data_IF_750752195490
#
_entry.id   IF_750752195490
#
_cell.length_a   1.000
_cell.length_b   1.000
_cell.length_c   1.000
_cell.angle_alpha   90.00
_cell.angle_beta   90.00
_cell.angle_gamma   90.00
#
_symmetry.space_group_name_H-M   'P 1'
#
loop_
_entity.id
_entity.type
_entity.pdbx_description
1 polymer ?
#
# COMPACT_ATOMS: atom_id res chain seq x y z
N UNK A 1 57.42 25.93 -58.81
CA UNK A 1 56.30 26.92 -58.93
C UNK A 1 55.67 26.19 -57.33
N UNK A 2 55.61 27.38 -56.63
CA UNK A 2 54.75 27.63 -55.27
C UNK A 2 53.19 27.73 -55.63
N UNK A 3 52.06 27.16 -55.36
CA UNK A 3 50.92 27.32 -55.20
C UNK A 3 49.93 28.04 -53.96
N UNK A 4 50.11 29.28 -52.79
CA UNK A 4 49.64 29.58 -51.91
C UNK A 4 48.13 29.66 -52.08
N UNK A 5 47.32 28.06 -51.39
CA UNK A 5 45.50 28.57 -51.41
C UNK A 5 45.24 29.12 -50.47
N UNK A 6 44.67 30.93 -50.25
CA UNK A 6 44.54 31.34 -49.54
C UNK A 6 43.52 30.63 -48.62
N UNK A 7 42.96 30.71 -47.41
CA UNK A 7 41.95 30.11 -46.87
C UNK A 7 40.99 31.36 -46.91
N UNK A 8 39.28 30.35 -47.87
CA UNK A 8 38.02 31.37 -47.48
C UNK A 8 37.14 31.50 -46.64
N UNK A 9 36.71 32.99 -46.54
CA UNK A 9 36.06 33.19 -45.66
C UNK A 9 34.67 32.61 -45.11
N UNK A 10 34.66 31.99 -45.91
CA UNK A 10 33.95 30.72 -45.04
C UNK A 10 34.40 30.40 -43.63
N UNK A 11 35.51 29.23 -43.53
CA UNK A 11 36.03 28.98 -42.36
C UNK A 11 36.19 29.63 -40.95
N UNK A 12 36.80 31.36 -41.37
CA UNK A 12 36.52 32.60 -39.92
C UNK A 12 35.53 32.62 -39.70
N UNK A 13 34.12 32.66 -40.57
CA UNK A 13 32.99 32.75 -39.67
C UNK A 13 32.63 30.90 -39.05
N UNK A 14 33.11 30.35 -39.20
CA UNK A 14 32.35 28.92 -38.19
C UNK A 14 33.13 29.27 -36.97
N UNK A 15 34.58 28.85 -36.79
CA UNK A 15 35.36 29.74 -35.60
C UNK A 15 34.28 30.59 -34.54
N UNK A 16 34.13 31.79 -35.42
CA UNK A 16 33.36 32.41 -34.45
C UNK A 16 32.18 32.47 -33.64
N UNK A 17 31.24 31.29 -34.77
CA UNK A 17 30.14 30.65 -33.79
C UNK A 17 30.23 29.92 -32.58
N UNK A 18 31.39 28.89 -32.74
CA UNK A 18 32.00 27.90 -31.54
C UNK A 18 32.07 28.84 -30.55
N UNK A 19 33.30 30.19 -30.88
CA UNK A 19 33.61 30.54 -29.14
C UNK A 19 32.52 31.45 -28.86
N UNK A 20 31.59 32.21 -29.53
CA UNK A 20 30.30 32.44 -28.91
C UNK A 20 29.24 31.49 -28.13
N UNK A 21 29.34 30.20 -28.21
CA UNK A 21 28.43 29.37 -27.39
C UNK A 21 29.10 29.43 -26.12
N UNK A 22 30.39 29.77 -25.83
CA UNK A 22 31.33 29.23 -24.81
C UNK A 22 30.96 30.34 -23.37
N UNK A 23 30.43 31.34 -23.66
CA UNK A 23 29.91 32.29 -22.64
C UNK A 23 28.86 32.98 -22.47
N UNK A 24 27.67 32.21 -22.42
CA UNK A 24 26.55 33.12 -21.61
C UNK A 24 26.06 32.70 -20.39
N UNK A 25 27.16 32.14 -19.66
CA UNK A 25 26.69 31.14 -18.19
C UNK A 25 26.15 32.94 -17.52
N UNK A 26 25.30 33.54 -17.38
CA UNK A 26 24.81 34.06 -16.52
C UNK A 26 25.37 34.15 -14.58
N UNK A 27 25.95 35.65 -14.31
CA UNK A 27 25.76 35.51 -12.75
C UNK A 27 25.08 34.93 -12.05
N UNK A 28 23.84 35.08 -12.65
CA UNK A 28 22.66 34.17 -12.07
C UNK A 28 22.94 32.67 -11.84
N UNK A 29 23.37 32.30 -12.90
CA UNK A 29 22.67 30.49 -13.05
C UNK A 29 24.52 29.92 -12.31
N UNK A 30 25.30 31.04 -12.17
CA UNK A 30 26.55 30.73 -11.25
C UNK A 30 26.43 30.80 -9.89
N UNK A 31 25.28 31.96 -8.93
CA UNK A 31 24.68 32.16 -8.06
C UNK A 31 23.80 30.79 -7.30
N UNK A 32 22.68 30.78 -8.61
CA UNK A 32 21.87 29.68 -7.85
C UNK A 32 23.19 28.17 -7.89
N UNK A 33 23.73 27.76 -8.95
CA UNK A 33 24.82 26.45 -8.68
C UNK A 33 25.31 26.50 -7.62
N UNK A 34 26.20 27.98 -7.01
CA UNK A 34 26.57 28.10 -5.70
C UNK A 34 25.52 27.71 -4.79
N UNK A 35 24.46 28.12 -4.56
CA UNK A 35 23.02 28.56 -3.40
C UNK A 35 22.92 26.82 -3.50
N UNK A 36 22.69 26.15 -4.91
CA UNK A 36 22.47 24.43 -4.71
C UNK A 36 23.60 23.69 -4.21
N UNK A 37 24.73 24.11 -4.35
CA UNK A 37 25.99 23.41 -3.62
C UNK A 37 26.32 23.60 -2.52
N UNK A 38 26.11 24.70 -2.07
CA UNK A 38 25.80 25.31 -0.59
C UNK A 38 24.71 24.68 0.19
N UNK A 39 23.70 24.59 -0.44
CA UNK A 39 22.67 23.64 0.11
C UNK A 39 22.88 22.09 0.40
N UNK A 40 23.25 21.66 -0.64
CA UNK A 40 23.69 20.05 -0.19
C UNK A 40 24.88 19.85 0.25
N UNK A 41 25.90 20.73 0.95
CA UNK A 41 26.92 20.72 1.07
C UNK A 41 26.59 20.96 2.92
N UNK A 42 25.57 21.94 3.11
CA UNK A 42 24.94 21.86 4.81
C UNK A 42 23.87 20.97 4.64
N UNK A 43 23.26 20.10 3.87
CA UNK A 43 22.67 18.89 4.29
C UNK A 43 22.99 17.82 4.48
N UNK A 44 24.51 17.74 3.47
CA UNK A 44 25.59 16.47 3.97
C UNK A 44 25.97 16.67 5.43
N UNK A 45 26.62 18.23 5.74
CA UNK A 45 26.78 18.60 7.28
C UNK A 45 26.12 18.38 8.61
N UNK A 46 24.55 18.15 7.79
CA UNK A 46 23.73 17.83 8.90
C UNK A 46 23.24 16.32 9.01
N UNK A 47 24.23 15.93 8.60
CA UNK A 47 23.55 14.24 8.15
C UNK A 47 22.35 13.52 7.67
N UNK A 48 21.49 15.05 7.37
CA UNK A 48 19.98 14.63 6.67
C UNK A 48 20.36 13.71 4.83
N UNK A 49 19.21 12.75 4.87
CA UNK A 49 19.57 12.41 3.22
C UNK A 49 19.16 13.72 2.51
N UNK A 50 19.54 13.95 1.12
CA UNK A 50 19.46 14.79 -0.08
C UNK A 50 18.09 14.21 -0.81
N UNK A 51 17.17 15.46 -0.70
CA UNK A 51 15.82 15.25 -1.22
C UNK A 51 16.23 14.86 -2.90
N UNK A 52 17.16 15.22 -3.16
CA UNK A 52 17.66 14.33 -4.62
C UNK A 52 17.70 12.87 -4.27
N UNK A 53 18.31 12.14 -3.72
CA UNK A 53 18.63 10.89 -2.93
C UNK A 53 17.28 9.94 -2.85
N UNK A 54 16.59 10.38 -2.21
CA UNK A 54 14.87 9.97 -1.90
C UNK A 54 14.23 10.39 -2.97
N UNK A 55 14.45 11.13 -3.76
CA UNK A 55 13.45 10.98 -5.33
C UNK A 55 13.99 10.22 -6.45
N UNK A 56 15.35 9.71 -6.15
CA UNK A 56 15.68 8.51 -7.41
C UNK A 56 15.85 7.06 -6.54
N UNK A 57 15.51 6.68 -7.95
CA UNK A 57 14.88 5.35 -7.51
C UNK A 57 15.88 4.37 -7.12
N UNK A 58 17.22 4.40 -7.16
CA UNK A 58 18.63 3.49 -6.89
C UNK A 58 19.51 4.42 -6.80
N UNK A 59 19.16 5.69 -6.03
CA UNK A 59 20.58 6.59 -5.26
C UNK A 59 20.92 5.47 -4.22
N UNK A 60 21.89 6.18 -3.61
CA UNK A 60 23.01 5.40 -2.37
C UNK A 60 22.03 6.06 -1.36
N UNK A 61 21.03 5.52 -0.46
CA UNK A 61 20.92 5.79 0.79
C UNK A 61 21.24 4.88 1.58
N UNK A 62 21.24 5.41 2.75
CA UNK A 62 21.88 5.01 4.38
C UNK A 62 20.45 4.18 4.56
N UNK A 63 20.83 2.47 4.99
CA UNK A 63 19.23 2.12 5.13
C UNK A 63 18.79 2.53 6.48
N UNK A 64 19.91 3.25 7.81
CA UNK A 64 19.59 3.31 8.74
C UNK A 64 18.44 4.65 9.13
N UNK A 65 18.87 5.71 7.80
CA UNK A 65 18.30 7.22 7.29
C UNK A 65 17.31 7.04 6.71
N UNK A 66 16.91 5.55 5.92
CA UNK A 66 15.74 5.16 5.12
C UNK A 66 14.61 4.45 6.26
N UNK A 67 14.75 4.17 7.47
CA UNK A 67 14.20 3.26 8.38
C UNK A 67 12.67 4.86 8.45
N UNK A 68 12.72 6.20 8.90
CA UNK A 68 11.71 6.94 9.15
C UNK A 68 11.01 6.97 7.78
N UNK A 69 11.42 7.37 7.07
CA UNK A 69 10.50 7.14 5.87
C UNK A 69 9.78 5.94 5.40
N UNK A 70 10.65 4.82 5.55
CA UNK A 70 10.01 3.34 5.21
C UNK A 70 8.75 3.17 6.74
N UNK A 71 9.04 3.24 7.67
CA UNK A 71 8.20 3.55 8.82
C UNK A 71 7.00 4.00 8.38
N UNK A 72 7.10 5.45 7.82
CA UNK A 72 6.05 6.31 7.57
C UNK A 72 5.12 5.54 6.54
N UNK A 73 5.38 5.25 5.19
CA UNK A 73 4.66 4.45 4.44
C UNK A 73 3.97 3.26 5.10
N UNK A 74 4.76 2.41 6.16
CA UNK A 74 4.09 1.20 7.12
C UNK A 74 3.05 1.80 7.60
N UNK A 75 2.68 3.20 8.26
CA UNK A 75 2.18 3.76 9.72
C UNK A 75 0.74 3.91 8.62
N UNK A 76 0.92 4.49 7.14
CA UNK A 76 0.14 4.82 6.59
C UNK A 76 -1.29 4.11 6.10
N UNK A 77 -0.40 2.66 5.87
CA UNK A 77 -1.13 1.56 5.40
C UNK A 77 -1.71 0.88 6.19
N UNK A 78 -1.15 0.89 7.59
CA UNK A 78 -1.45 0.16 8.33
C UNK A 78 -2.93 -0.55 8.96
N UNK A 79 -3.46 0.61 8.83
CA UNK A 79 -4.64 -0.18 9.80
C UNK A 79 -5.59 -0.53 8.13
N UNK A 80 -4.89 0.27 7.37
CA UNK A 80 -5.92 -0.42 6.00
C UNK A 80 -5.42 -1.71 5.32
N UNK A 81 -4.00 -2.06 5.83
CA UNK A 81 -3.59 -3.64 5.64
C UNK A 81 -4.34 -4.36 6.32
N UNK A 82 -4.90 -4.17 7.56
CA UNK A 82 -5.74 -4.78 8.74
C UNK A 82 -7.22 -5.09 8.67
N UNK A 83 -7.70 -4.23 8.16
CA UNK A 83 -9.16 -3.81 8.22
C UNK A 83 -9.95 -4.85 7.90
N UNK A 84 -9.60 -5.49 5.92
CA UNK A 84 -9.77 -6.11 5.66
C UNK A 84 -9.78 -7.40 6.43
N UNK A 85 -8.95 -8.05 7.27
CA UNK A 85 -8.83 -9.53 7.66
C UNK A 85 -9.90 -8.90 9.18
N UNK A 86 -10.36 -8.34 9.58
CA UNK A 86 -11.16 -7.93 10.90
C UNK A 86 -12.25 -7.93 10.26
N UNK A 87 -13.00 -7.72 9.55
CA UNK A 87 -14.04 -7.63 8.33
C UNK A 87 -14.31 -9.25 8.29
N UNK A 88 -13.51 -9.51 7.99
CA UNK A 88 -13.86 -10.94 7.17
C UNK A 88 -13.66 -12.20 8.24
N UNK A 89 -12.59 -11.73 9.33
CA UNK A 89 -13.05 -12.58 10.57
C UNK A 89 -14.09 -12.54 11.58
N UNK A 90 -14.72 -10.94 11.76
CA UNK A 90 -15.58 -11.04 12.53
C UNK A 90 -16.84 -11.93 11.45
N UNK A 91 -17.41 -11.87 10.36
CA UNK A 91 -17.71 -12.09 9.15
C UNK A 91 -18.33 -13.78 9.76
N UNK A 92 -17.09 -14.34 9.52
CA UNK A 92 -16.57 -15.87 9.83
C UNK A 92 -16.78 -16.50 11.39
N UNK A 93 -16.97 -15.43 12.64
CA UNK A 93 -17.11 -15.59 13.81
C UNK A 93 -15.79 -16.44 14.72
N UNK A 94 -14.50 -15.88 13.56
CA UNK A 94 -13.23 -16.49 13.58
C UNK A 94 -12.73 -16.22 15.31
N UNK A 95 -12.26 -17.58 15.98
CA UNK A 95 -11.50 -17.38 17.06
C UNK A 95 -10.67 -16.24 17.11
N UNK A 96 -10.38 -15.52 18.58
CA UNK A 96 -9.07 -14.51 18.83
C UNK A 96 -7.61 -14.63 18.04
N UNK A 97 -7.38 -16.26 18.27
CA UNK A 97 -6.58 -16.94 17.97
C UNK A 97 -5.98 -17.34 16.40
N UNK A 98 -7.80 -17.64 16.00
CA UNK A 98 -7.07 -17.79 14.25
C UNK A 98 -7.07 -16.72 13.47
N UNK A 99 -7.87 -15.17 14.32
CA UNK A 99 -7.96 -14.50 13.77
C UNK A 99 -6.34 -13.06 13.98
N UNK A 100 -5.37 -13.78 14.81
CA UNK A 100 -4.10 -13.09 15.31
C UNK A 100 -2.82 -14.01 14.56
N UNK A 101 -3.44 -15.29 13.79
CA UNK A 101 -2.84 -16.29 12.46
C UNK A 101 -3.13 -15.28 11.14
N UNK A 102 -4.14 -14.69 11.08
CA UNK A 102 -4.52 -14.29 9.88
C UNK A 102 -3.77 -12.55 9.70
N UNK A 103 -4.21 -12.03 10.59
CA UNK A 103 -3.27 -10.88 10.81
C UNK A 103 -1.48 -11.07 11.23
N UNK A 104 -0.85 -11.83 11.13
CA UNK A 104 0.32 -11.98 11.49
C UNK A 104 0.98 -12.58 9.73
N UNK A 105 0.14 -13.52 9.41
CA UNK A 105 0.15 -13.61 7.81
C UNK A 105 0.05 -12.68 6.97
N UNK A 106 -0.87 -11.84 7.35
CA UNK A 106 -1.33 -10.15 6.24
C UNK A 106 -0.06 -9.50 6.41
N UNK A 107 0.64 -9.01 7.62
CA UNK A 107 2.15 -8.74 8.01
C UNK A 107 3.04 -9.29 7.21
N UNK A 108 3.29 -10.50 7.48
CA UNK A 108 3.91 -11.06 6.29
C UNK A 108 4.22 -11.18 5.25
N UNK A 109 2.80 -11.37 4.22
CA UNK A 109 2.83 -11.06 3.20
C UNK A 109 2.59 -9.80 2.14
N UNK A 110 2.39 -8.87 3.15
CA UNK A 110 2.52 -7.50 2.86
C UNK A 110 3.95 -7.09 2.52
N UNK A 111 4.48 -7.38 3.20
CA UNK A 111 6.02 -7.31 3.64
C UNK A 111 7.09 -7.60 2.44
N UNK A 112 6.66 -9.17 2.20
CA UNK A 112 6.89 -9.90 1.12
C UNK A 112 6.89 -9.38 -0.11
N UNK A 113 5.42 -9.29 -0.21
CA UNK A 113 4.68 -8.36 -1.74
C UNK A 113 5.42 -7.24 -1.88
N UNK A 114 5.49 -5.85 -0.96
CA UNK A 114 6.01 -5.30 -1.18
C UNK A 114 8.00 -5.11 -2.13
N UNK A 115 8.45 -6.14 -1.08
CA UNK A 115 9.50 -6.46 -1.37
C UNK A 115 9.63 -6.95 -2.91
N UNK A 116 8.97 -8.04 -3.48
CA UNK A 116 8.67 -8.58 -5.04
C UNK A 116 8.54 -7.25 -5.53
N UNK A 117 7.71 -6.39 -5.33
CA UNK A 117 7.38 -5.34 -5.96
C UNK A 117 8.31 -4.67 -6.62
N UNK A 118 9.02 -4.04 -5.17
CA UNK A 118 10.60 -3.40 -5.45
C UNK A 118 11.61 -4.04 -6.31
N UNK A 119 11.94 -5.36 -6.44
CA UNK A 119 12.88 -5.86 -6.55
C UNK A 119 12.47 -6.59 -8.42
N UNK A 120 11.60 -6.92 -8.27
CA UNK A 120 11.16 -8.26 -8.84
C UNK A 120 11.90 -9.34 -8.97
N UNK A 121 10.99 -10.32 -9.34
CA UNK A 121 11.87 -11.90 -9.43
C UNK A 121 11.18 -12.48 -10.73
N UNK A 122 12.29 -12.36 -11.94
CA UNK A 122 12.33 -12.80 -13.06
C UNK A 122 10.70 -11.89 -14.07
N UNK A 123 9.27 -12.10 -13.65
CA UNK A 123 8.59 -11.98 -14.97
C UNK A 123 7.50 -11.00 -13.86
N UNK A 124 7.97 -11.58 -12.31
CA UNK A 124 7.18 -10.90 -11.42
C UNK A 124 7.75 -9.31 -10.38
N UNK A 125 6.71 -8.53 -9.86
CA UNK A 125 7.25 -7.71 -9.81
C UNK A 125 7.35 -6.50 -10.60
N UNK A 126 7.11 -5.16 -10.26
CA UNK A 126 6.98 -4.41 -10.83
C UNK A 126 8.49 -3.16 -11.03
N UNK A 127 9.19 -3.36 -10.04
CA UNK A 127 10.49 -2.82 -9.67
C UNK A 127 10.62 -1.30 -9.90
N UNK A 128 8.95 -1.09 -8.94
CA UNK A 128 8.59 0.35 -8.94
C UNK A 128 8.88 0.46 -6.95
N UNK A 129 8.50 1.88 -6.63
CA UNK A 129 8.58 1.50 -5.33
C UNK A 129 6.67 1.68 -5.17
N UNK A 130 6.50 0.77 -5.18
CA UNK A 130 4.79 0.38 -4.96
C UNK A 130 4.87 -0.89 -3.38
N UNK A 131 4.07 -0.14 -2.78
CA UNK A 131 3.82 -0.80 -1.38
C UNK A 131 2.73 -1.45 -1.89
N UNK A 132 2.58 -3.28 -1.20
CA UNK A 132 1.37 -4.06 -1.38
C UNK A 132 0.36 -4.20 0.08
N UNK A 133 -0.66 -4.49 0.27
CA UNK A 133 -1.34 -5.15 1.53
C UNK A 133 -2.28 -5.82 0.98
N UNK A 134 -3.45 -6.10 2.07
CA UNK A 134 -4.32 -7.38 1.40
C UNK A 134 -5.29 -5.77 1.22
N UNK A 135 -6.20 -6.39 0.27
CA UNK A 135 -7.08 -5.60 -0.92
C UNK A 135 -8.22 -5.71 -0.22
N UNK A 136 -8.90 -4.57 -0.23
CA UNK A 136 -10.42 -4.20 -0.23
C UNK A 136 -11.32 -4.93 -1.21
N UNK A 137 -10.79 -4.99 -2.19
CA UNK A 137 -11.83 -5.47 -3.56
C UNK A 137 -12.24 -6.74 -3.24
N UNK A 138 -11.93 -8.07 -2.53
CA UNK A 138 -12.57 -9.26 -2.15
C UNK A 138 -13.27 -9.60 -0.60
N UNK A 139 -13.26 -8.11 0.03
CA UNK A 139 -14.00 -8.45 1.67
C UNK A 139 -15.62 -9.11 1.09
N UNK A 140 -16.03 -8.23 0.31
CA UNK A 140 -17.47 -8.31 0.52
C UNK A 140 -17.75 -9.68 -0.06
N UNK A 141 -17.31 -10.28 -0.75
CA UNK A 141 -17.24 -12.01 -1.84
C UNK A 141 -16.70 -13.16 -0.22
N UNK A 142 -15.69 -12.37 0.10
CA UNK A 142 -14.91 -13.00 1.02
C UNK A 142 -15.47 -13.23 2.35
N UNK A 143 -16.41 -12.44 3.03
CA UNK A 143 -17.96 -12.15 3.84
C UNK A 143 -18.70 -13.19 3.27
N UNK A 144 -19.11 -13.12 2.50
CA UNK A 144 -20.16 -13.77 1.64
C UNK A 144 -19.86 -15.70 1.71
N UNK A 145 -18.40 -15.40 1.07
CA UNK A 145 -17.97 -17.41 1.23
C UNK A 145 -17.80 -17.76 2.93
N UNK A 146 -17.28 -16.96 3.76
CA UNK A 146 -17.09 -17.66 5.29
C UNK A 146 -18.19 -17.56 5.85
N UNK A 147 -19.24 -17.39 5.33
CA UNK A 147 -20.56 -16.97 6.00
C UNK A 147 -21.21 -18.22 5.66
N UNK A 148 -21.21 -18.80 4.46
CA UNK A 148 -22.09 -20.21 3.83
C UNK A 148 -20.98 -21.28 3.88
N UNK A 149 -19.63 -21.15 3.25
CA UNK A 149 -19.06 -22.15 3.40
C UNK A 149 -17.67 -22.34 4.25
N UNK A 150 -17.17 -21.50 5.31
CA UNK A 150 -16.66 -21.19 6.12
C UNK A 150 -14.86 -20.50 5.20
N UNK A 151 -14.07 -20.92 6.01
CA UNK A 151 -12.48 -20.04 6.32
C UNK A 151 -11.84 -20.53 5.00
N UNK A 152 -11.94 -21.93 5.33
CA UNK A 152 -11.16 -23.29 3.82
C UNK A 152 -11.52 -22.45 2.67
N UNK A 153 -13.01 -22.25 2.33
CA UNK A 153 -13.11 -21.86 1.16
C UNK A 153 -13.00 -20.60 0.33
N UNK A 154 -12.66 -19.84 1.11
CA UNK A 154 -11.58 -18.25 1.33
C UNK A 154 -10.23 -18.77 0.94
N UNK A 155 -9.76 -19.31 1.41
CA UNK A 155 -8.39 -19.73 1.23
C UNK A 155 -7.75 -20.43 -0.11
N UNK A 156 -8.82 -21.66 -0.05
CA UNK A 156 -8.90 -22.35 -1.54
C UNK A 156 -9.47 -21.21 -2.88
N UNK A 157 -10.07 -20.32 -2.70
CA UNK A 157 -10.32 -19.54 -3.99
C UNK A 157 -9.62 -18.68 -4.15
N UNK A 158 -8.16 -17.91 -2.74
CA UNK A 158 -7.71 -16.90 -2.95
C UNK A 158 -6.29 -17.96 -3.58
N UNK A 159 -6.07 -18.85 -2.94
CA UNK A 159 -4.84 -19.62 -3.62
C UNK A 159 -4.84 -19.99 -5.57
N UNK A 160 -6.32 -20.58 -5.59
CA UNK A 160 -6.55 -20.20 -7.62
C UNK A 160 -6.60 -18.98 -8.20
N UNK A 161 -7.38 -18.14 -7.49
CA UNK A 161 -7.46 -16.70 -8.11
C UNK A 161 -6.16 -16.11 -8.17
N UNK A 162 -5.38 -16.32 -7.42
CA UNK A 162 -3.96 -15.72 -7.50
C UNK A 162 -3.11 -16.02 -9.02
N UNK A 163 -3.48 -17.42 -8.75
CA UNK A 163 -2.86 -17.99 -10.26
C UNK A 163 -3.35 -17.28 -11.53
N UNK A 164 -4.71 -17.21 -11.51
CA UNK A 164 -5.47 -16.76 -12.41
C UNK A 164 -5.16 -15.13 -12.53
N UNK A 165 -5.06 -14.32 -11.43
CA UNK A 165 -3.90 -13.19 -12.04
C UNK A 165 -2.77 -13.06 -12.49
N UNK A 166 -2.14 -13.82 -11.77
CA UNK A 166 -0.72 -14.01 -12.88
C UNK A 166 -0.41 -14.31 -14.16
N UNK A 167 -1.66 -15.14 -14.46
CA UNK A 167 -1.77 -15.49 -15.98
C UNK A 167 -2.70 -13.94 -16.80
N UNK A 168 -3.16 -12.87 -16.06
CA UNK A 168 -3.63 -11.93 -16.24
C UNK A 168 -2.82 -11.10 -16.49
N UNK A 169 -1.83 -11.30 -15.71
CA UNK A 169 -0.42 -10.30 -15.66
C UNK A 169 0.38 -10.48 -16.96
N UNK A 170 0.55 -11.33 -16.88
CA UNK A 170 1.70 -12.25 -17.85
C UNK A 170 1.41 -12.03 -19.12
N UNK A 171 -0.38 -11.91 -19.48
CA UNK A 171 -0.76 -11.28 -20.46
C UNK A 171 -1.45 -10.07 -20.76
N UNK A 172 -0.64 -9.40 -20.02
CA UNK A 172 -1.62 -7.59 -19.57
C UNK A 172 -1.41 -6.64 -20.77
N UNK A 173 0.22 -7.20 -21.70
CA UNK A 173 0.65 -6.62 -22.67
C UNK A 173 -0.49 -6.48 -24.16
N UNK A 174 -1.78 -7.18 -24.01
CA UNK A 174 -2.77 -7.55 -24.73
C UNK A 174 -4.32 -6.94 -24.56
N UNK A 175 -4.38 -6.91 -23.24
CA UNK A 175 -5.64 -6.32 -22.98
C UNK A 175 -5.55 -4.80 -22.05
N UNK A 176 -4.56 -4.40 -21.55
CA UNK A 176 -4.13 -3.60 -20.94
C UNK A 176 -4.66 -2.24 -21.68
N UNK A 177 -4.23 -2.05 -22.91
CA UNK A 177 -5.04 -0.85 -24.09
C UNK A 177 -6.53 -1.08 -24.37
N UNK A 178 -6.81 -2.13 -23.95
CA UNK A 178 -8.62 -1.43 -23.78
C UNK A 178 -9.32 -1.17 -22.82
N UNK A 179 -8.33 -0.87 -21.64
CA UNK A 179 -8.81 -0.37 -20.31
C UNK A 179 -8.31 1.15 -20.06
N UNK A 180 -9.29 2.04 -20.81
CA UNK A 180 -8.59 3.11 -20.25
C UNK A 180 -8.80 3.83 -18.74
N UNK A 181 -7.40 4.64 -18.59
CA UNK A 181 -7.49 4.75 -16.95
C UNK A 181 -9.32 5.61 -16.35
N UNK A 182 -10.43 5.37 -16.93
CA UNK A 182 -11.27 5.86 -16.30
C UNK A 182 -11.96 4.93 -15.71
N UNK A 183 -11.98 3.59 -16.78
CA UNK A 183 -12.69 2.24 -15.73
C UNK A 183 -11.51 2.01 -14.80
N UNK A 184 -10.15 1.75 -14.26
CA UNK A 184 -9.58 1.93 -12.85
C UNK A 184 -10.28 2.77 -12.03
N UNK A 185 -10.09 4.30 -12.60
CA UNK A 185 -11.25 5.21 -11.37
C UNK A 185 -12.63 4.64 -11.41
N UNK A 186 -13.20 4.19 -12.11
CA UNK A 186 -14.96 3.91 -11.86
C UNK A 186 -14.27 2.59 -11.23
N UNK A 187 -13.69 1.31 -11.03
CA UNK A 187 -13.76 0.30 -10.52
C UNK A 187 -13.14 0.53 -8.96
N UNK A 188 -12.07 1.20 -8.45
CA UNK A 188 -11.58 1.48 -7.17
C UNK A 188 -13.26 2.69 -6.34
N UNK A 189 -13.48 3.41 -7.42
CA UNK A 189 -14.90 3.96 -7.04
C UNK A 189 -16.08 3.26 -6.05
N UNK A 190 -16.38 2.20 -7.29
CA UNK A 190 -17.72 1.49 -6.81
C UNK A 190 -17.04 0.45 -5.98
N UNK A 191 -15.66 -0.09 -5.84
CA UNK A 191 -15.55 -0.80 -4.48
C UNK A 191 -15.62 0.79 -3.15
N UNK A 192 -15.12 1.49 -3.44
CA UNK A 192 -15.81 2.35 -2.28
C UNK A 192 -17.08 2.14 -1.62
N UNK A 193 -17.94 2.22 -2.63
CA UNK A 193 -19.30 2.37 -2.36
C UNK A 193 -20.08 1.26 -1.68
N UNK A 194 -19.44 0.11 -2.25
CA UNK A 194 -20.00 -1.20 -1.81
C UNK A 194 -19.58 -1.64 -0.38
N UNK A 195 -18.62 -1.22 -0.04
CA UNK A 195 -17.82 -1.18 1.10
C UNK A 195 -18.52 -0.23 2.03
N UNK A 196 -19.12 0.59 2.28
CA UNK A 196 -20.01 1.88 3.09
C UNK A 196 -21.08 0.53 3.73
N UNK A 197 -21.31 0.00 3.34
CA UNK A 197 -22.70 -0.96 4.35
C UNK A 197 -21.69 -1.71 5.37
N UNK A 198 -20.55 -2.55 4.54
CA UNK A 198 -19.41 -3.51 5.77
C UNK A 198 -18.58 -2.23 6.36
N UNK A 199 -18.76 -1.12 6.29
CA UNK A 199 -18.51 -0.26 6.97
C UNK A 199 -19.40 0.39 8.15
N UNK A 200 -20.28 0.49 7.67
CA UNK A 200 -21.85 0.60 8.78
C UNK A 200 -22.21 -0.42 9.75
N UNK A 201 -22.08 -1.49 9.19
CA UNK A 201 -22.23 -2.97 10.30
C UNK A 201 -21.44 -2.63 11.53
N UNK A 202 -19.86 -2.48 10.65
CA UNK A 202 -19.31 -2.84 11.89
C UNK A 202 -19.25 -1.22 12.83
N UNK A 203 -19.69 -0.09 11.93
CA UNK A 203 -20.08 0.97 13.31
C UNK A 203 -20.92 0.60 14.23
N UNK A 204 -22.12 -0.05 13.99
CA UNK A 204 -22.68 0.04 14.67
C UNK A 204 -22.60 -1.49 15.92
N UNK A 205 -21.32 -2.15 15.56
CA UNK A 205 -20.93 -3.16 16.27
C UNK A 205 -20.31 -4.57 16.23
N UNK A 206 -20.39 -4.34 14.70
CA UNK A 206 -20.33 -5.79 14.07
C UNK A 206 -21.67 -5.98 13.28
N UNK A 207 -21.41 -7.30 12.57
CA UNK A 207 -23.04 -7.80 12.09
C UNK A 207 -22.81 -8.85 13.03
N UNK A 208 -24.57 -9.31 13.70
CA UNK A 208 -24.79 -10.53 14.12
C UNK A 208 -24.51 -9.75 15.98
N UNK A 209 -23.69 -8.55 16.25
CA UNK A 209 -23.43 -8.18 17.71
C UNK A 209 -24.80 -8.25 18.86
N UNK A 210 -24.97 -8.95 19.81
CA UNK A 210 -25.66 -8.96 20.58
C UNK A 210 -26.67 -7.43 21.06
N UNK A 211 -24.96 -6.33 21.16
CA UNK A 211 -24.93 -4.91 21.34
C UNK A 211 -25.48 -4.03 20.20
N UNK A 212 -25.55 -4.74 18.91
CA UNK A 212 -25.58 -3.98 18.03
C UNK A 212 -26.42 -2.52 18.07
N UNK A 213 -26.31 -1.74 17.68
CA UNK A 213 -26.75 -0.18 17.74
C UNK A 213 -26.45 0.28 18.73
N UNK A 214 -26.04 -0.49 19.85
CA UNK A 214 -26.04 0.64 21.20
C UNK A 214 -25.76 1.86 21.07
N UNK A 215 -25.86 2.51 22.05
CA UNK A 215 -25.08 4.06 22.41
C UNK A 215 -23.84 3.89 22.30
N UNK A 216 -23.58 3.17 22.91
CA UNK A 216 -21.89 2.85 23.40
C UNK A 216 -21.31 2.64 22.14
N UNK A 217 -22.08 1.72 21.17
CA UNK A 217 -20.92 1.59 19.83
C UNK A 217 -21.39 2.75 19.05
N UNK A 218 -22.40 3.01 18.79
CA UNK A 218 -22.74 4.29 17.90
C UNK A 218 -21.58 5.57 18.33
N UNK A 219 -21.63 5.85 19.58
CA UNK A 219 -20.59 6.53 19.96
C UNK A 219 -19.09 6.23 19.77
N UNK A 220 -18.74 5.42 19.99
CA UNK A 220 -17.33 4.91 19.51
C UNK A 220 -16.72 5.13 18.38
N UNK A 221 -17.82 4.55 17.34
CA UNK A 221 -17.80 4.58 15.73
C UNK A 221 -17.64 6.25 15.17
N UNK A 222 -18.44 7.05 15.93
CA UNK A 222 -18.79 8.30 15.64
C UNK A 222 -17.50 9.19 16.03
N UNK A 223 -17.09 8.81 17.47
CA UNK A 223 -15.67 9.54 17.95
C UNK A 223 -14.53 9.15 17.02
N UNK A 224 -14.42 7.52 16.60
CA UNK A 224 -12.91 7.16 15.62
C UNK A 224 -13.00 8.39 14.41
N UNK A 225 -14.66 8.46 13.93
CA UNK A 225 -14.79 8.93 12.94
C UNK A 225 -14.63 10.50 12.87
N UNK A 226 -14.87 11.05 13.66
CA UNK A 226 -14.78 12.45 13.91
C UNK A 226 -12.81 12.90 14.04
N UNK A 227 -12.47 11.81 14.78
CA UNK A 227 -11.30 12.25 15.31
C UNK A 227 -10.82 11.73 13.90
N UNK A 228 -10.74 10.70 13.01
CA UNK A 228 -10.24 10.34 11.78
C UNK A 228 -10.26 11.91 10.85
N UNK A 229 -11.41 12.09 10.35
CA UNK A 229 -11.79 13.51 10.03
C UNK A 229 -11.34 14.87 11.05
N UNK A 230 -10.98 15.27 11.79
CA UNK A 230 -10.57 16.34 12.06
C UNK A 230 -8.91 16.01 12.26
N UNK A 231 -8.01 14.77 12.29
CA UNK A 231 -6.87 14.74 11.74
C UNK A 231 -6.84 15.37 10.22
N UNK A 232 -7.98 14.51 9.59
CA UNK A 232 -7.25 14.88 7.87
C UNK A 232 -7.62 16.15 7.47
N UNK A 233 -8.54 16.90 8.03
CA UNK A 233 -8.81 18.40 8.13
C UNK A 233 -7.43 19.34 8.42
N UNK A 234 -7.05 19.25 9.61
CA UNK A 234 -6.44 20.09 10.28
C UNK A 234 -4.89 20.04 10.21
N UNK A 235 -4.76 18.59 10.15
CA UNK A 235 -3.43 18.14 9.88
C UNK A 235 -2.56 18.50 8.04
N UNK A 236 -1.64 18.60 8.41
CA UNK A 236 -0.86 18.94 7.30
C UNK A 236 0.33 18.08 7.28
N UNK A 237 0.87 18.06 5.87
CA UNK A 237 2.06 16.77 5.17
C UNK A 237 1.93 15.18 5.37
N UNK A 238 2.95 14.92 6.16
CA UNK A 238 2.65 13.30 6.60
C UNK A 238 1.43 13.03 7.29
N UNK A 239 1.21 13.76 8.34
CA UNK A 239 0.37 14.08 9.91
C UNK A 239 -1.48 13.26 9.20
N UNK A 240 -1.47 14.29 7.89
CA UNK A 240 -2.80 14.11 6.98
C UNK A 240 -2.70 12.36 6.34
N UNK A 241 -1.67 11.82 6.39
CA UNK A 241 -2.00 10.61 5.98
C UNK A 241 -1.87 9.53 6.71
N UNK A 242 -1.81 10.08 8.19
CA UNK A 242 -2.35 8.83 9.51
C UNK A 242 -3.06 9.27 9.65
N UNK A 243 -4.02 9.96 9.04
CA UNK A 243 -5.54 10.30 10.08
C UNK A 243 -6.31 9.26 10.25
N UNK A 244 -6.17 8.01 9.82
CA UNK A 244 -6.92 7.05 9.81
C UNK A 244 -6.32 6.33 11.19
N UNK A 245 -4.90 6.07 11.16
CA UNK A 245 -4.15 5.63 12.63
C UNK A 245 -4.28 6.29 13.63
N UNK A 246 -4.33 7.53 13.76
CA UNK A 246 -4.67 8.51 14.83
C UNK A 246 -6.19 9.09 15.55
N UNK A 247 -7.06 8.49 14.60
CA UNK A 247 -8.44 8.21 14.90
C UNK A 247 -8.72 6.90 15.21
N UNK A 248 -7.93 5.92 14.72
CA UNK A 248 -8.23 4.34 15.42
C UNK A 248 -7.24 4.62 16.70
N UNK A 249 -6.15 5.26 17.33
CA UNK A 249 -5.77 5.15 18.08
C UNK A 249 -6.64 6.36 19.35
N UNK A 250 -7.17 7.59 19.13
CA UNK A 250 -8.31 7.83 19.45
C UNK A 250 -9.39 7.00 20.06
N UNK A 251 -10.09 6.26 19.04
CA UNK A 251 -11.22 5.74 18.85
C UNK A 251 -10.60 4.43 20.50
N UNK A 252 -9.38 3.91 20.36
CA UNK A 252 -9.48 2.67 21.13
C UNK A 252 -8.88 3.43 22.72
N UNK A 253 -8.62 4.27 22.69
CA UNK A 253 -8.04 5.36 24.09
C UNK A 253 -9.38 5.29 24.82
N UNK A 254 -10.39 5.82 23.71
CA UNK A 254 -11.92 6.07 24.52
C UNK A 254 -12.76 5.03 24.78
N UNK A 255 -12.61 3.46 23.94
CA UNK A 255 -13.26 2.34 24.17
C UNK A 255 -12.81 1.62 25.61
N UNK A 256 -11.01 1.42 25.84
CA UNK A 256 -10.67 1.28 27.29
C UNK A 256 -11.42 2.29 28.71
N UNK A 257 -11.20 3.59 28.45
CA UNK A 257 -12.17 4.17 29.33
C UNK A 257 -13.90 3.60 29.11
N UNK A 258 -14.60 2.91 28.42
CA UNK A 258 -16.22 2.44 28.22
C UNK A 258 -16.34 1.25 28.39
N UNK A 259 -14.77 0.47 28.95
CA UNK A 259 -14.31 -1.11 29.64
C UNK A 259 -14.81 -1.68 27.95
N UNK A 260 -14.92 -1.25 27.31
CA UNK A 260 -15.34 -2.04 26.09
C UNK A 260 -13.73 -3.34 25.52
N UNK A 261 -12.57 -2.66 25.93
CA UNK A 261 -11.08 -3.57 25.54
C UNK A 261 -10.74 -4.61 26.45
N UNK A 262 -10.79 -5.84 25.63
CA UNK A 262 -10.60 -7.09 26.69
C UNK A 262 -8.89 -7.33 26.49
N UNK A 263 -8.69 -7.26 27.20
CA UNK A 263 -7.09 -7.56 28.07
C UNK A 263 -7.24 -8.50 28.14
N UNK A 264 -7.57 -10.01 28.14
CA UNK A 264 -7.51 -11.19 28.31
C UNK A 264 -6.49 -11.97 28.10
N UNK A 265 -6.81 -11.69 26.45
CA UNK A 265 -5.49 -12.13 25.42
C UNK A 265 -4.03 -12.06 25.53
N UNK A 266 -3.94 -10.61 26.00
CA UNK A 266 -1.96 -9.94 26.64
C UNK A 266 -1.82 -10.96 27.91
N UNK A 267 -2.57 -11.89 28.58
CA UNK A 267 -1.71 -12.48 29.85
C UNK A 267 -0.71 -13.81 29.11
N UNK A 268 -1.14 -14.15 27.73
CA UNK A 268 -0.62 -15.75 27.37
C UNK A 268 0.53 -15.08 26.05
N UNK A 269 0.56 -14.07 25.75
CA UNK A 269 1.52 -13.65 25.02
C UNK A 269 3.04 -14.27 24.91
N UNK A 270 3.44 -14.78 23.61
CA UNK A 270 4.69 -15.29 23.57
C UNK A 270 5.29 -14.11 22.90
N UNK A 271 6.30 -13.66 23.17
CA UNK A 271 7.70 -12.25 22.84
C UNK A 271 7.67 -12.46 21.34
N UNK A 272 7.25 -13.80 20.63
CA UNK A 272 8.28 -13.61 18.90
C UNK A 272 7.02 -14.99 18.75
N UNK A 273 6.07 -14.93 17.67
CA UNK A 273 5.81 -16.47 17.13
C UNK A 273 6.33 -15.82 15.69
N UNK A 274 6.27 -17.29 15.28
CA UNK A 274 6.87 -17.29 13.74
C UNK A 274 4.87 -17.46 13.10
N UNK A 275 4.96 -16.91 12.19
CA UNK A 275 3.70 -17.15 11.08
C UNK A 275 3.31 -18.33 10.69
N UNK A 276 1.98 -19.11 11.11
CA UNK A 276 2.07 -20.44 10.68
C UNK A 276 1.47 -20.39 8.99
N UNK A 277 2.49 -21.76 8.62
CA UNK A 277 2.32 -22.26 7.49
C UNK A 277 0.91 -22.68 7.10
N UNK A 278 0.20 -22.95 6.49
CA UNK A 278 -1.54 -23.46 6.20
C UNK A 278 -2.07 -23.43 7.25
N UNK A 279 -1.89 -22.19 8.03
CA UNK A 279 -2.82 -22.86 9.64
C UNK A 279 -4.63 -23.50 9.38
N UNK A 280 -4.81 -23.27 7.52
CA UNK A 280 -6.18 -23.32 7.63
C UNK A 280 -6.46 -24.13 6.17
N UNK A 281 -6.89 -25.39 6.29
CA UNK A 281 -7.20 -26.53 5.70
C UNK A 281 -7.75 -25.77 4.26
N UNK A 282 -7.14 -25.99 2.85
CA UNK A 282 -7.60 -25.02 2.15
C UNK A 282 -8.84 -26.33 1.26
N UNK A 283 -9.76 -25.40 0.96
CA UNK A 283 -11.13 -26.18 0.16
C UNK A 283 -11.24 -25.56 -1.01
N UNK A 284 -11.36 -26.17 -2.28
CA UNK A 284 -11.40 -26.00 -3.11
C UNK A 284 -13.38 -26.11 -3.75
N UNK A 285 -13.81 -24.55 -3.52
CA UNK A 285 -15.06 -24.90 -3.92
C UNK A 285 -15.62 -24.27 -5.20
N UNK A 286 -16.06 -24.35 -6.03
CA UNK A 286 -15.97 -23.96 -7.67
C UNK A 286 -16.77 -22.43 -7.77
N UNK A 287 -17.71 -22.38 -6.58
CA UNK A 287 -18.42 -21.22 -6.69
C UNK A 287 -17.41 -20.51 -6.11
N UNK A 288 -16.96 -20.70 -5.32
CA UNK A 288 -15.72 -19.43 -4.42
C UNK A 288 -14.87 -19.19 -5.22
N UNK A 289 -14.22 -19.83 -6.19
CA UNK A 289 -12.96 -19.85 -6.78
C UNK A 289 -13.41 -18.61 -8.02
N UNK A 290 -14.28 -19.23 -8.60
CA UNK A 290 -15.58 -18.18 -10.00
C UNK A 290 -15.86 -16.71 -8.87
N UNK A 291 -16.26 -16.57 -7.79
CA UNK A 291 -16.38 -15.37 -7.23
C UNK A 291 -15.31 -14.24 -6.90
N UNK A 292 -14.24 -15.00 -5.93
CA UNK A 292 -13.32 -14.25 -5.88
C UNK A 292 -12.32 -14.23 -7.67
N UNK A 293 -12.26 -15.34 -7.94
CA UNK A 293 -11.41 -15.39 -9.79
C UNK A 293 -12.19 -13.65 -10.36
N UNK A 294 -13.52 -13.69 -10.09
CA UNK A 294 -13.86 -12.69 -11.35
C UNK A 294 -13.42 -11.38 -10.68
N UNK A 295 -13.25 -11.10 -9.29
CA UNK A 295 -12.61 -9.99 -8.48
C UNK A 295 -10.58 -10.01 -8.74
N UNK A 296 -10.08 -11.34 -8.78
CA UNK A 296 -8.54 -10.46 -9.78
C UNK A 296 -8.86 -10.15 -11.33
N UNK A 297 -9.95 -10.29 -11.70
CA UNK A 297 -9.96 -9.31 -13.12
C UNK A 297 -10.30 -7.84 -12.50
N UNK A 298 -11.02 -7.85 -12.00
CA UNK A 298 -11.58 -6.36 -11.29
C UNK A 298 -9.67 -5.24 -10.52
N UNK A 299 -8.85 -6.74 -9.84
CA UNK A 299 -7.89 -6.05 -9.01
C UNK A 299 -6.57 -5.97 -10.27
N UNK A 300 -6.36 -6.49 -10.90
CA UNK A 300 -6.21 -6.29 -11.85
C UNK A 300 -5.88 -4.78 -12.96
N UNK A 301 -7.21 -4.73 -13.03
CA UNK A 301 -7.65 -3.31 -13.48
C UNK A 301 -7.04 -2.34 -12.58
N UNK A 302 -7.26 -2.85 -11.28
CA UNK A 302 -6.81 -1.15 -10.28
C UNK A 302 -5.10 -1.32 -10.15
N UNK A 303 -4.28 -2.29 -9.69
CA UNK A 303 -3.15 -2.30 -10.29
C UNK A 303 -2.46 -1.69 -11.42
N UNK A 304 -3.33 -1.93 -12.73
CA UNK A 304 -3.18 -1.21 -14.15
C UNK A 304 -3.13 0.29 -13.87
N UNK A 305 -4.11 0.95 -12.82
CA UNK A 305 -4.47 2.44 -12.09
C UNK A 305 -3.23 2.98 -11.69
N UNK A 306 -3.38 1.87 -10.38
CA UNK A 306 -2.25 2.06 -9.19
C UNK A 306 -0.89 2.33 -10.21
N UNK A 307 -0.65 1.80 -10.71
CA UNK A 307 0.93 1.31 -11.73
C UNK A 307 0.96 2.73 -12.50
N UNK A 308 0.43 3.21 -12.93
CA UNK A 308 0.02 4.37 -14.13
C UNK A 308 0.02 5.54 -13.06
N UNK A 309 -0.42 5.95 -12.22
CA UNK A 309 -0.40 6.69 -11.18
C UNK A 309 0.83 6.57 -10.00
N UNK A 310 1.22 5.79 -9.43
CA UNK A 310 2.76 5.71 -8.80
C UNK A 310 3.70 6.74 -9.66
N UNK A 311 4.10 5.92 -10.92
CA UNK A 311 4.86 6.45 -12.28
C UNK A 311 4.70 8.06 -12.51
N UNK A 312 3.25 8.58 -12.68
CA UNK A 312 3.41 9.59 -13.10
C UNK A 312 3.71 10.27 -11.35
N UNK A 313 3.22 10.36 -10.83
CA UNK A 313 3.54 11.17 -9.33
C UNK A 313 4.72 11.40 -8.66
N UNK A 314 5.26 9.63 -9.05
CA UNK A 314 6.67 9.83 -8.09
C UNK A 314 7.89 9.57 -9.03
N UNK A 315 7.63 9.16 -10.89
CA UNK A 315 8.72 9.35 -11.47
C UNK A 315 8.25 10.45 -13.08
N UNK A 316 7.02 11.66 -12.62
CA UNK A 316 7.03 11.85 -14.09
C UNK A 316 7.16 10.96 -15.46
N UNK A 317 6.71 9.66 -15.43
CA UNK A 317 6.44 9.27 -16.29
C UNK A 317 5.13 8.11 -16.79
N UNK A 318 5.04 7.65 -18.07
CA UNK A 318 4.37 6.19 -18.12
C UNK A 318 4.84 5.36 -17.83
N UNK A 319 4.25 4.17 -16.85
CA UNK A 319 4.97 2.78 -17.12
C UNK A 319 5.26 2.25 -18.37
N UNK A 320 6.17 1.28 -18.22
CA UNK A 320 6.03 0.53 -18.95
C UNK A 320 5.49 -0.63 -19.25
N UNK A 321 4.91 -1.34 -20.28
CA UNK A 321 4.38 -2.41 -20.56
C UNK A 321 5.09 -3.98 -19.43
N UNK A 322 6.47 -3.94 -19.32
CA UNK A 322 6.70 -4.87 -18.47
C UNK A 322 6.39 -4.72 -16.77
N UNK A 323 6.28 -2.63 -16.52
CA UNK A 323 6.37 -2.92 -15.37
C UNK A 323 4.82 -3.20 -14.75
N UNK A 324 4.15 -2.55 -16.01
CA UNK A 324 2.61 -3.23 -15.55
C UNK A 324 2.18 -4.79 -15.58
N UNK A 325 3.07 -5.46 -16.19
CA UNK A 325 2.74 -6.74 -16.45
C UNK A 325 3.47 -7.09 -15.24
N UNK A 326 4.36 -7.30 -14.72
CA UNK A 326 5.25 -7.47 -13.45
C UNK A 326 4.13 -6.85 -11.90
N UNK A 327 3.79 -5.98 -12.46
CA UNK A 327 3.29 -5.58 -11.21
C UNK A 327 1.67 -6.51 -10.82
N UNK A 328 1.02 -6.83 -11.94
CA UNK A 328 -0.22 -7.51 -11.72
C UNK A 328 0.10 -8.98 -11.54
N UNK A 329 1.40 -9.42 -12.33
CA UNK A 329 1.56 -10.65 -12.13
C UNK A 329 2.06 -10.96 -10.35
N UNK A 330 3.13 -9.96 -10.35
CA UNK A 330 3.68 -9.81 -8.26
C UNK A 330 2.87 -10.01 -7.41
N UNK A 331 1.26 -9.15 -8.10
CA UNK A 331 0.10 -9.27 -6.93
C UNK A 331 -0.34 -10.68 -6.77
N UNK A 332 -0.61 -11.31 -8.02
CA UNK A 332 -1.52 -12.31 -8.08
C UNK A 332 -0.53 -13.73 -7.54
N UNK A 333 1.24 -13.52 -7.67
CA UNK A 333 1.60 -14.87 -6.98
C UNK A 333 1.83 -14.49 -5.84
N UNK A 334 1.77 -13.35 -4.67
CA UNK A 334 1.70 -13.11 -3.49
C UNK A 334 0.33 -13.17 -2.92
N UNK A 335 -0.92 -13.30 -3.78
CA UNK A 335 -2.03 -13.06 -3.09
C UNK A 335 -2.08 -15.24 -3.50
N UNK A 336 -1.69 -15.98 -4.51
CA UNK A 336 -1.57 -17.64 -3.89
C UNK A 336 -0.37 -17.62 -2.43
N UNK A 337 0.52 -16.67 -2.67
CA UNK A 337 1.45 -17.21 -1.52
C UNK A 337 0.75 -16.77 -0.15
N UNK A 338 -0.17 -16.03 -0.40
CA UNK A 338 -0.88 -15.41 0.96
C UNK A 338 -1.67 -16.54 1.13
N UNK A 339 -2.63 -16.95 0.41
CA UNK A 339 -3.69 -17.96 0.60
C UNK A 339 -2.81 -19.20 1.07
N UNK A 340 -1.53 -19.35 0.87
CA UNK A 340 -1.04 -20.74 2.02
C UNK A 340 -0.71 -20.31 2.83
N UNK A 341 -0.78 -19.01 3.21
CA UNK A 341 -0.39 -18.56 4.89
C UNK A 341 -2.04 -18.21 5.43
N UNK A 342 -3.12 -18.72 4.64
CA UNK A 342 -4.22 -18.19 5.11
C UNK A 342 -4.93 -17.21 5.11
N UNK A 343 -4.22 -16.52 4.11
CA UNK A 343 -4.65 -14.84 4.34
C UNK A 343 -5.34 -14.68 2.99
N UNK A 344 -6.37 -13.03 3.17
CA UNK A 344 -7.06 -12.62 2.16
C UNK A 344 -5.49 -11.75 0.73
N UNK A 345 -6.39 -12.18 -0.63
CA UNK A 345 -5.28 -11.25 -1.91
C UNK A 345 -4.41 -10.12 -1.36
N UNK A 346 -3.63 -9.84 -2.11
CA UNK A 346 -2.78 -8.77 -1.92
C UNK A 346 -3.53 -7.81 -2.80
N UNK A 347 -3.11 -6.27 -2.95
CA UNK A 347 -3.52 -5.19 -4.34
C UNK A 347 -2.04 -3.99 -3.63
N UNK A 348 -2.10 -3.25 -4.74
CA UNK A 348 -0.78 -1.72 -4.69
C UNK A 348 -1.90 -1.20 -3.24
N UNK A 349 -1.21 -0.14 -2.84
CA UNK A 349 -1.40 0.23 -1.48
C UNK A 349 -1.63 1.90 -2.30
N UNK A 350 -2.91 2.41 -2.88
CA UNK A 350 -3.50 4.29 -3.37
C UNK A 350 -2.85 5.24 -2.08
N UNK A 351 -3.25 4.69 -1.09
CA UNK A 351 -2.89 5.60 0.20
C UNK A 351 -0.99 6.01 0.18
N UNK A 352 -0.69 4.95 -0.34
CA UNK A 352 1.06 5.08 -0.43
C UNK A 352 1.52 5.98 -1.49
N UNK A 353 0.75 5.98 -2.40
CA UNK A 353 0.95 6.37 -4.00
C UNK A 353 0.43 8.19 -3.23
N UNK A 354 -0.29 8.36 -2.70
CA UNK A 354 -0.45 9.84 -2.18
C UNK A 354 0.31 10.22 -1.73
N UNK A 355 1.21 9.16 -0.52
CA UNK A 355 2.18 9.42 0.24
C UNK A 355 3.49 10.05 -0.84
N UNK A 356 4.06 9.27 -1.39
CA UNK A 356 4.55 9.41 -2.58
C UNK A 356 4.75 10.73 -3.52
N UNK A 357 3.33 10.96 -3.82
CA UNK A 357 2.93 12.02 -4.15
C UNK A 357 3.36 13.35 -3.94
N UNK A 358 3.24 13.40 -1.97
CA UNK A 358 3.15 14.44 -1.73
C UNK A 358 4.92 15.09 -0.87
N UNK A 359 5.67 13.72 -0.53
CA UNK A 359 7.40 13.27 -0.27
C UNK A 359 8.03 13.14 -1.35
N UNK A 360 7.76 12.97 -2.48
CA UNK A 360 8.61 12.17 -3.79
C UNK A 360 9.34 11.47 -3.25
N UNK A 361 9.12 10.63 -2.11
CA UNK A 361 10.00 9.62 -1.47
C UNK A 361 9.92 8.59 -2.62
N UNK A 362 10.72 8.02 -3.79
CA UNK A 362 10.97 7.10 -4.24
C UNK A 362 11.82 5.56 -4.27
N UNK A 363 12.61 6.18 -3.69
CA UNK A 363 14.07 5.38 -3.43
C UNK A 363 13.86 3.41 -2.81
N UNK A 364 14.12 2.73 -3.30
CA UNK A 364 13.84 1.30 -3.17
C UNK A 364 14.37 1.00 -1.47
N UNK A 365 15.19 1.57 -1.02
CA UNK A 365 15.85 0.86 0.01
C UNK A 365 15.20 1.69 0.97
N UNK A 366 14.65 2.53 0.47
CA UNK A 366 13.75 3.58 1.54
C UNK A 366 12.19 2.62 1.92
N UNK A 367 11.55 2.24 0.95
CA UNK A 367 10.88 1.35 0.83
C UNK A 367 10.83 0.42 1.55
N UNK A 368 11.99 -0.51 1.23
CA UNK A 368 12.86 -1.71 1.17
C UNK A 368 12.45 -1.83 2.89
N UNK A 369 13.00 -0.57 3.73
CA UNK A 369 13.19 -0.53 5.22
C UNK A 369 11.25 -0.85 5.76
N UNK A 370 10.40 -0.26 4.95
CA UNK A 370 9.38 -0.54 5.28
C UNK A 370 8.69 -1.88 4.96
N UNK A 371 9.03 -2.16 4.34
CA UNK A 371 8.75 -3.57 3.61
C UNK A 371 9.16 -4.72 4.76
N UNK A 372 10.57 -4.40 5.11
CA UNK A 372 11.13 -5.29 6.35
C UNK A 372 10.73 -5.28 7.06
N UNK A 373 10.04 -4.12 7.60
CA UNK A 373 9.36 -3.46 9.14
C UNK A 373 8.21 -4.76 8.70
N UNK A 374 7.16 -4.51 8.78
CA UNK A 374 6.06 -5.60 8.23
C UNK A 374 6.26 -6.69 8.41
N UNK A 375 7.29 -7.53 8.22
CA UNK A 375 7.99 -9.14 7.88
C UNK A 375 8.75 -8.95 9.29
N UNK A 376 8.68 -7.84 10.03
CA UNK A 376 9.66 -8.06 11.47
C UNK A 376 8.72 -8.11 12.56
N UNK A 377 7.64 -7.23 11.85
CA UNK A 377 6.09 -7.04 13.02
C UNK A 377 5.42 -8.36 12.40
N UNK A 378 5.27 -9.06 12.07
CA UNK A 378 4.38 -10.22 11.27
C UNK A 378 4.92 -11.66 12.82
N UNK A 379 6.08 -11.44 13.34
CA UNK A 379 6.71 -12.29 14.09
C UNK A 379 6.46 -11.66 15.75
N UNK A 380 5.51 -10.19 15.87
CA UNK A 380 5.05 -9.48 17.13
C UNK A 380 3.77 -9.89 17.61
N UNK A 381 3.26 -10.54 18.12
CA UNK A 381 1.98 -11.59 18.66
C UNK A 381 1.37 -10.23 18.98
N UNK A 382 1.69 -9.37 20.31
CA UNK A 382 1.32 -8.72 20.67
C UNK A 382 0.65 -6.98 19.41
N UNK A 383 1.01 -7.33 18.64
CA UNK A 383 0.46 -5.80 17.47
C UNK A 383 -0.93 -6.84 16.92
N UNK A 384 -1.06 -8.19 16.67
CA UNK A 384 -2.32 -9.16 16.36
C UNK A 384 -3.09 -8.29 17.56
N UNK A 385 -2.87 -8.57 19.20
CA UNK A 385 -3.65 -9.26 19.91
C UNK A 385 -4.30 -7.33 20.37
N UNK A 386 -3.15 -6.32 20.21
CA UNK A 386 -3.96 -4.92 20.36
C UNK A 386 -5.02 -4.94 19.35
N UNK A 387 -5.03 -5.73 17.77
CA UNK A 387 -6.29 -5.14 17.26
C UNK A 387 -7.13 -6.15 17.68
N UNK A 388 -7.16 -7.88 18.26
CA UNK A 388 -7.62 -8.41 18.38
C UNK A 388 -8.92 -7.86 19.53
N UNK A 389 -8.42 -7.30 20.87
CA UNK A 389 -8.85 -6.28 21.98
C UNK A 389 -9.97 -5.07 21.25
N UNK A 390 -9.47 -5.07 20.13
CA UNK A 390 -10.48 -3.44 19.78
C UNK A 390 -11.71 -3.53 19.33
N UNK A 391 -12.61 -2.84 19.88
CA UNK A 391 -14.30 -2.77 19.18
C UNK A 391 -14.48 -3.18 18.14
N UNK A 392 -15.15 -3.55 17.71
CA UNK A 392 -15.51 -3.77 15.98
C UNK A 392 -16.12 -2.06 15.47
N UNK A 393 -16.92 -1.51 16.41
CA UNK A 393 -17.50 0.06 16.30
C UNK A 393 -16.17 0.72 16.05
N UNK A 394 -15.34 1.28 16.86
CA UNK A 394 -13.83 2.10 16.39
C UNK A 394 -13.25 1.69 15.22
N UNK A 395 -13.22 0.23 14.51
CA UNK A 395 -12.72 -0.03 12.65
C UNK A 395 -13.94 0.13 12.57
N UNK A 396 -15.09 0.34 12.60
CA UNK A 396 -16.13 0.57 11.77
C UNK A 396 -16.11 2.16 11.21
N UNK A 397 -15.58 3.02 12.65
CA UNK A 397 -15.25 4.60 12.06
C UNK A 397 -14.43 4.61 11.43
N UNK A 398 -13.32 4.17 11.74
CA UNK A 398 -12.05 4.23 10.81
C UNK A 398 -12.29 3.78 9.41
N UNK A 399 -12.58 2.76 9.51
CA UNK A 399 -13.20 2.44 7.51
C UNK A 399 -14.46 2.78 7.05
N UNK A 400 -14.95 3.37 7.84
CA UNK A 400 -16.15 4.58 6.63
C UNK A 400 -15.50 5.51 6.28
N UNK A 401 -14.69 6.07 7.35
CA UNK A 401 -13.60 7.25 6.20
C UNK A 401 -12.48 6.87 5.49
N UNK A 402 -11.83 5.18 5.73
CA UNK A 402 -11.11 4.70 4.93
C UNK A 402 -11.72 4.86 3.03
N UNK A 403 -13.40 4.31 3.36
CA UNK A 403 -13.87 3.75 2.21
C UNK A 403 -14.10 5.30 1.23
N UNK A 404 -14.75 5.98 2.33
CA UNK A 404 -14.89 7.87 2.16
C UNK A 404 -13.30 8.17 1.17
N UNK A 405 -12.50 7.85 1.26
CA UNK A 405 -11.25 8.64 0.67
C UNK A 405 -11.07 7.52 -0.45
N UNK A 406 -11.58 6.35 -1.00
CA UNK A 406 -11.50 5.52 -1.96
C UNK A 406 -12.22 6.33 -2.74
N UNK A 407 -13.84 7.21 -2.40
CA UNK A 407 -14.50 7.47 -3.81
C UNK A 407 -14.42 8.37 -3.81
#
# INVERSE_FOLDING_TARGET
MSNNANPTASDANMRSDEDQERTFVTPELKRDERESKAEVAEEKRKGSISFEALSSLDAPVSFRKGIPFGLQHVLAMFVANLAPIFLVAAAGHMSPQDSAKIIQAGLLVAGLGTCLQLYGIWLFGSRLPMVTGISFTYVAAAISIVSHKGYGAVVGAVMVGGLLEVVLGLTARYWQRFVPPIVSAIVVTSIGFSLLSVGAESFGGGAGAEDFGSWQNLTLGLISLVACLAFQLFMKGTAKQLSVLFGLVVGYIVAIFFGKVDFSGFSHLQAVNVPTFMPFRPEFDWGSIISIGLLYIVSSVEVLGDTAALTKVGLDRKPTAKETSGAIAGDGLISSVSGLFGCLPLTSFAQNIGLVAMTKVVNRKVILSGGLLLVLASFVPAISEVFNSMPQAVLGGCTIMMFGNII
#
